data_IF_638565534165
#
_entry.id   IF_638565534165
#
_cell.length_a   1.000
_cell.length_b   1.000
_cell.length_c   1.000
_cell.angle_alpha   90.00
_cell.angle_beta   90.00
_cell.angle_gamma   90.00
#
_symmetry.space_group_name_H-M   'P 1'
#
loop_
_entity.id
_entity.type
_entity.pdbx_description
1 polymer ?
#
# COMPACT_ATOMS: atom_id res chain seq x y z
N UNK A 1 16.56 -8.02 11.10
CA UNK A 1 15.66 -7.16 10.49
C UNK A 1 15.83 -7.42 9.05
N UNK A 2 14.18 -6.92 8.83
CA UNK A 2 13.91 -6.79 7.09
C UNK A 2 15.46 -5.87 6.60
N UNK A 3 15.82 -6.58 5.23
CA UNK A 3 16.22 -5.38 4.85
C UNK A 3 16.15 -4.50 3.10
N UNK A 4 15.30 -3.21 3.37
CA UNK A 4 14.81 -2.67 2.48
C UNK A 4 15.92 -2.83 1.13
N UNK A 5 15.41 -3.33 -0.32
CA UNK A 5 16.23 -4.09 -1.38
C UNK A 5 16.34 -2.77 -2.04
N UNK A 6 15.36 -1.68 -2.52
CA UNK A 6 15.56 -0.76 -2.87
C UNK A 6 14.08 0.21 -2.89
N UNK A 7 14.71 1.31 -3.27
CA UNK A 7 13.34 2.86 -3.36
C UNK A 7 13.07 3.09 -4.76
N UNK A 8 11.99 3.18 -5.24
CA UNK A 8 11.82 4.01 -6.46
C UNK A 8 10.58 5.01 -6.57
N UNK A 9 10.43 5.94 -6.77
CA UNK A 9 9.82 7.74 -6.44
C UNK A 9 9.22 7.61 -7.91
N UNK A 10 7.33 7.65 -7.18
CA UNK A 10 6.30 7.70 -8.44
C UNK A 10 5.35 9.06 -8.01
N UNK A 11 5.69 9.82 -7.45
CA UNK A 11 5.40 11.26 -7.07
C UNK A 11 4.07 11.54 -7.07
N UNK A 12 3.30 10.70 -6.54
CA UNK A 12 2.29 10.45 -6.48
C UNK A 12 1.43 10.48 -8.34
N UNK A 13 1.98 9.87 -9.01
CA UNK A 13 1.70 9.89 -10.44
C UNK A 13 1.47 8.44 -10.44
N UNK A 14 0.81 7.92 -11.79
CA UNK A 14 0.82 6.76 -12.30
C UNK A 14 1.94 6.46 -13.67
N UNK A 15 2.11 7.59 -14.08
CA UNK A 15 3.48 7.14 -15.23
C UNK A 15 4.25 7.20 -14.71
N UNK A 16 4.31 7.88 -13.34
CA UNK A 16 5.68 7.96 -12.82
C UNK A 16 6.22 6.25 -12.15
N UNK A 17 4.98 6.35 -11.57
CA UNK A 17 5.16 4.52 -10.48
C UNK A 17 5.52 3.52 -11.56
N UNK A 18 4.55 3.51 -12.29
CA UNK A 18 4.77 2.77 -13.87
C UNK A 18 6.47 2.34 -14.51
N UNK A 19 7.13 3.62 -14.60
CA UNK A 19 8.62 3.95 -14.66
C UNK A 19 9.35 3.60 -13.55
N UNK A 20 8.81 3.64 -12.61
CA UNK A 20 9.43 3.60 -11.25
C UNK A 20 9.48 1.87 -11.42
N UNK A 21 8.34 0.88 -11.26
CA UNK A 21 8.36 0.15 -11.32
C UNK A 21 9.07 -1.09 -12.50
N UNK A 22 8.93 -0.54 -13.83
CA UNK A 22 10.14 -0.81 -14.65
C UNK A 22 11.33 -1.00 -14.53
N UNK A 23 12.07 -0.24 -13.73
CA UNK A 23 13.20 0.19 -13.52
C UNK A 23 13.61 -0.92 -12.13
N UNK A 24 12.66 -1.23 -10.95
CA UNK A 24 12.58 -1.73 -9.80
C UNK A 24 12.60 -3.10 -10.16
N UNK A 25 12.24 -3.78 -11.57
CA UNK A 25 11.69 -5.08 -11.95
C UNK A 25 12.44 -5.37 -13.23
N UNK A 26 13.52 -4.49 -13.57
CA UNK A 26 14.35 -4.84 -14.93
C UNK A 26 15.41 -6.45 -14.79
N UNK A 27 15.53 -6.49 -13.23
CA UNK A 27 16.27 -7.40 -13.14
C UNK A 27 16.15 -9.24 -13.34
N UNK A 28 16.64 -9.94 -13.30
CA UNK A 28 16.31 -11.30 -13.20
C UNK A 28 15.64 -11.52 -12.20
N UNK A 29 14.42 -12.95 -11.73
CA UNK A 29 13.93 -13.35 -10.31
C UNK A 29 14.99 -13.72 -9.23
N UNK A 30 16.26 -13.46 -9.78
CA UNK A 30 16.88 -13.55 -8.12
C UNK A 30 17.83 -12.04 -7.70
N UNK A 31 17.45 -11.18 -8.73
CA UNK A 31 17.69 -10.00 -8.56
C UNK A 31 16.72 -8.57 -8.35
N UNK A 32 15.22 -9.18 -8.26
CA UNK A 32 14.25 -8.03 -7.87
C UNK A 32 13.36 -8.53 -6.81
N UNK A 33 12.62 -7.53 -6.07
CA UNK A 33 12.56 -7.25 -4.56
C UNK A 33 10.98 -8.60 -4.93
N UNK A 34 11.00 -9.51 -3.67
CA UNK A 34 9.98 -9.82 -4.13
C UNK A 34 8.55 -9.28 -3.19
N UNK A 35 8.22 -8.57 -2.92
CA UNK A 35 7.34 -7.75 -2.36
C UNK A 35 7.66 -5.93 -2.70
N UNK A 36 6.14 -4.99 -2.45
CA UNK A 36 6.80 -3.82 -2.38
C UNK A 36 5.35 -3.13 -1.90
N UNK A 37 6.17 -2.66 -0.91
CA UNK A 37 4.88 -1.18 -0.14
C UNK A 37 5.10 0.03 -1.20
N UNK A 38 3.86 0.22 -1.41
CA UNK A 38 3.39 1.31 -2.23
C UNK A 38 2.62 2.48 -1.30
N UNK A 39 2.81 3.57 -1.49
CA UNK A 39 3.21 5.16 -0.69
C UNK A 39 1.17 5.38 -0.64
N UNK A 40 0.76 5.09 -1.90
CA UNK A 40 -0.56 5.02 -1.79
C UNK A 40 -1.44 4.15 -2.40
N UNK A 41 -2.86 4.18 -2.44
CA UNK A 41 -2.98 2.93 -3.55
C UNK A 41 -3.65 2.93 -4.79
N UNK A 42 -3.38 4.72 -5.22
CA UNK A 42 -3.39 4.83 -6.75
C UNK A 42 -2.24 4.25 -7.72
N UNK A 43 -1.37 4.44 -6.76
CA UNK A 43 0.27 4.51 -7.26
C UNK A 43 -0.10 3.05 -7.46
N UNK A 44 -0.46 2.13 -6.15
CA UNK A 44 -0.01 1.03 -6.44
C UNK A 44 -0.94 0.12 -7.44
N UNK A 45 -2.24 0.60 -7.50
CA UNK A 45 -3.41 -0.11 -8.74
C UNK A 45 -1.79 0.10 -9.93
N UNK A 46 -1.66 1.17 -10.34
CA UNK A 46 -0.36 1.15 -11.55
C UNK A 46 0.56 0.73 -11.39
N UNK A 47 1.12 0.15 -10.40
CA UNK A 47 2.59 -0.94 -9.68
C UNK A 47 1.97 -2.37 -10.19
N UNK A 48 0.49 -2.33 -9.98
CA UNK A 48 0.16 -3.89 -10.21
C UNK A 48 -0.40 -4.45 -11.79
N UNK A 49 -0.94 -3.02 -12.45
CA UNK A 49 -0.80 -2.86 -13.98
C UNK A 49 0.16 -3.33 -14.55
N UNK A 50 1.53 -2.68 -14.33
CA UNK A 50 2.84 -2.61 -14.99
C UNK A 50 3.28 -4.03 -14.63
N UNK A 51 3.22 -5.05 -13.45
CA UNK A 51 3.55 -5.86 -13.02
C UNK A 51 3.20 -7.57 -13.93
N UNK A 52 1.59 -6.85 -13.90
CA UNK A 52 0.80 -8.26 -14.35
C UNK A 52 0.92 -8.23 -15.84
N UNK A 53 0.60 -6.67 -16.85
CA UNK A 53 0.51 -6.75 -17.79
C UNK A 53 1.52 -6.47 -19.24
N UNK A 54 2.94 -5.71 -18.05
CA UNK A 54 4.03 -5.12 -18.73
C UNK A 54 5.13 -6.03 -18.26
N UNK A 55 4.91 -6.66 -17.21
CA UNK A 55 6.46 -7.42 -17.18
C UNK A 55 6.18 -9.14 -16.70
N UNK A 56 4.84 -9.35 -17.10
CA UNK A 56 4.11 -10.78 -16.71
C UNK A 56 4.61 -11.54 -15.46
N UNK A 57 4.49 -10.84 -14.21
CA UNK A 57 4.46 -11.31 -13.25
C UNK A 57 3.16 -11.22 -12.42
N UNK A 58 2.96 -12.74 -11.67
CA UNK A 58 1.75 -12.90 -10.95
C UNK A 58 2.35 -12.02 -9.75
N UNK A 59 0.73 -11.78 -8.67
CA UNK A 59 0.55 -11.31 -7.44
C UNK A 59 -0.14 -12.31 -6.81
N UNK A 60 -0.04 -12.41 -5.98
CA UNK A 60 0.70 -12.56 -5.12
C UNK A 60 2.12 -13.36 -5.08
N UNK A 61 2.13 -14.22 -6.28
CA UNK A 61 3.06 -15.32 -6.70
C UNK A 61 4.24 -15.00 -6.55
N UNK A 62 4.77 -14.47 -7.48
CA UNK A 62 6.13 -13.77 -7.42
C UNK A 62 6.29 -12.31 -7.64
N UNK A 63 5.60 -11.57 -6.92
CA UNK A 63 5.24 -9.91 -5.99
C UNK A 63 4.38 -10.37 -5.24
N UNK A 64 4.73 -9.85 -3.37
CA UNK A 64 3.33 -9.15 -3.13
C UNK A 64 3.27 -8.15 -3.28
N UNK A 65 2.11 -7.23 -3.17
CA UNK A 65 1.52 -5.88 -3.26
C UNK A 65 0.94 -5.39 -2.26
N UNK A 66 1.72 -4.21 -1.40
CA UNK A 66 0.91 -3.69 -0.16
C UNK A 66 0.66 -2.33 -0.52
N UNK A 67 -0.50 -1.33 -0.34
CA UNK A 67 -0.94 -0.29 -0.55
C UNK A 67 -0.85 0.44 1.03
N UNK A 68 -1.68 1.84 0.47
CA UNK A 68 -2.12 2.76 1.50
C UNK A 68 -2.96 3.88 1.08
N UNK A 69 -4.27 3.90 1.82
CA UNK A 69 -5.35 4.58 1.95
C UNK A 69 -6.61 3.40 2.08
N UNK A 70 -6.55 2.67 1.13
CA UNK A 70 -8.01 2.25 0.91
C UNK A 70 -9.09 2.29 0.00
N UNK A 71 -8.97 2.81 -0.78
CA UNK A 71 -9.49 3.59 -1.76
C UNK A 71 -10.47 2.19 -2.39
N UNK A 72 -11.72 2.53 -2.63
CA UNK A 72 -13.31 1.68 -3.18
C UNK A 72 -12.23 0.88 -4.21
N UNK A 73 -11.44 1.61 -4.99
CA UNK A 73 -10.65 0.55 -5.59
C UNK A 73 -10.04 -0.89 -5.77
N UNK A 74 -9.66 -0.43 -4.15
CA UNK A 74 -8.66 -1.41 -3.64
C UNK A 74 -9.28 -2.76 -3.41
N UNK A 75 -10.14 -2.93 -3.56
CA UNK A 75 -11.42 -4.05 -3.47
C UNK A 75 -11.67 -5.12 -4.37
N UNK A 76 -11.59 -3.49 -5.48
CA UNK A 76 -12.39 -4.59 -6.60
C UNK A 76 -11.43 -5.86 -7.41
N UNK A 77 -11.99 -6.94 -7.46
CA UNK A 77 -11.87 -8.25 -7.87
C UNK A 77 -10.59 -8.12 -9.17
N UNK A 78 -10.16 -7.34 -9.58
CA UNK A 78 -9.34 -7.31 -10.52
C UNK A 78 -7.60 -6.82 -10.00
N UNK A 79 -8.05 -6.23 -8.64
CA UNK A 79 -6.57 -5.33 -7.98
C UNK A 79 -6.87 -6.50 -6.30
N UNK A 80 -7.67 -6.72 -5.55
CA UNK A 80 -8.01 -7.16 -4.53
C UNK A 80 -6.79 -6.66 -3.70
N UNK A 81 -6.59 -5.75 -3.41
CA UNK A 81 -5.39 -4.83 -2.77
C UNK A 81 -5.34 -4.89 -1.25
N UNK A 82 -4.07 -5.47 -0.81
CA UNK A 82 -3.79 -5.37 0.73
C UNK A 82 -3.57 -4.10 0.58
N UNK A 83 -3.79 -3.37 1.89
CA UNK A 83 -3.50 -1.79 2.08
C UNK A 83 -3.90 -1.20 3.20
N UNK A 84 -2.99 -0.15 4.08
CA UNK A 84 -3.73 0.02 5.26
C UNK A 84 -4.55 1.23 5.12
N UNK A 85 -5.67 1.11 5.47
CA UNK A 85 -6.99 2.38 5.79
C UNK A 85 -6.55 3.36 6.67
N UNK A 86 -7.10 4.65 5.83
CA UNK A 86 -7.54 5.54 6.56
C UNK A 86 -8.16 5.80 7.20
N UNK A 87 -8.45 5.95 8.38
CA UNK A 87 -9.26 6.35 9.46
C UNK A 87 -9.53 7.16 9.11
N UNK A 88 -10.33 8.03 8.29
CA UNK A 88 -10.96 9.13 7.80
C UNK A 88 -11.33 10.17 8.57
N UNK A 89 -12.71 9.56 8.91
CA UNK A 89 -13.90 10.19 9.53
C UNK A 89 -13.63 10.17 11.17
N UNK A 90 -12.55 9.43 11.54
CA UNK A 90 -11.78 9.73 12.99
C UNK A 90 -10.75 10.64 12.85
N UNK A 91 -9.91 11.09 11.75
CA UNK A 91 -9.29 12.02 11.65
C UNK A 91 -10.11 13.10 11.36
N UNK A 92 -10.84 13.76 10.57
CA UNK A 92 -11.80 14.78 10.55
C UNK A 92 -12.63 15.47 12.21
N UNK A 93 -13.06 14.17 12.63
CA UNK A 93 -13.60 14.29 14.07
C UNK A 93 -12.94 14.98 14.92
N UNK A 94 -11.54 14.61 15.23
CA UNK A 94 -10.60 14.87 16.11
C UNK A 94 -10.20 15.63 15.60
N UNK A 95 -9.79 16.29 14.41
CA UNK A 95 -9.43 17.97 14.05
C UNK A 95 -10.37 18.75 13.84
N UNK A 96 -11.76 18.39 13.93
CA UNK A 96 -12.94 19.43 14.05
C UNK A 96 -12.74 20.12 15.77
N UNK A 97 -12.76 19.20 16.66
CA UNK A 97 -12.58 19.13 18.02
C UNK A 97 -11.48 19.76 18.81
N UNK A 98 -10.37 19.77 17.95
CA UNK A 98 -9.29 20.32 18.22
C UNK A 98 -9.05 21.76 17.74
N UNK A 99 -9.99 22.05 16.52
CA UNK A 99 -9.95 23.39 16.07
C UNK A 99 -11.08 24.19 16.99
N UNK A 100 -11.76 23.76 17.11
CA UNK A 100 -13.43 24.12 17.79
C UNK A 100 -12.52 24.20 19.72
N UNK A 101 -11.78 23.46 20.15
CA UNK A 101 -11.13 24.11 21.39
C UNK A 101 -10.21 25.11 21.21
N UNK A 102 -9.51 25.24 20.38
CA UNK A 102 -8.48 26.39 20.04
C UNK A 102 -9.34 27.38 20.49
N UNK A 103 -10.20 27.61 18.95
CA UNK A 103 -11.22 28.40 19.32
C UNK A 103 -11.59 29.30 20.05
N UNK A 104 -12.15 28.44 20.92
CA UNK A 104 -12.84 28.71 22.44
C UNK A 104 -11.48 29.38 23.68
N UNK A 105 -10.66 27.94 23.57
CA UNK A 105 -9.65 28.65 25.00
C UNK A 105 -8.66 29.59 24.36
N UNK A 106 -8.41 30.22 23.26
CA UNK A 106 -7.38 31.10 22.63
C UNK A 106 -6.52 30.15 22.67
N UNK A 107 -5.60 29.28 22.89
CA UNK A 107 -4.83 28.32 22.67
C UNK A 107 -4.24 27.72 21.31
N UNK A 108 -2.92 27.85 21.12
CA UNK A 108 -2.88 27.72 19.64
C UNK A 108 -1.35 26.44 19.78
N UNK A 109 -1.83 25.80 20.68
CA UNK A 109 -0.09 24.76 20.99
C UNK A 109 -0.04 23.46 20.31
N UNK A 110 0.61 23.50 19.32
CA UNK A 110 1.11 22.54 18.25
C UNK A 110 0.87 20.93 19.28
N UNK A 111 -0.29 20.10 18.56
CA UNK A 111 -0.65 18.90 18.57
C UNK A 111 -0.73 17.79 17.66
N UNK A 112 0.41 16.46 18.11
CA UNK A 112 -0.11 15.33 17.52
C UNK A 112 -0.70 14.32 18.11
N UNK A 113 -1.63 14.01 16.95
CA UNK A 113 -2.50 13.11 17.13
C UNK A 113 -2.29 11.35 16.67
N UNK A 114 -2.02 10.80 16.91
CA UNK A 114 -1.83 8.77 16.20
C UNK A 114 -2.88 8.72 16.58
N UNK A 115 -3.22 7.97 15.35
CA UNK A 115 -4.63 7.40 14.92
C UNK A 115 -3.75 6.14 13.77
N UNK A 116 -4.51 4.91 14.26
CA UNK A 116 -3.79 3.59 13.82
C UNK A 116 -5.29 3.34 12.79
N UNK A 117 -4.25 2.71 11.66
CA UNK A 117 -4.78 2.64 10.51
C UNK A 117 -4.86 0.77 10.58
N UNK A 118 -5.78 0.10 10.14
CA UNK A 118 -5.96 -1.21 10.89
C UNK A 118 -5.55 -1.54 8.96
N UNK A 119 -4.82 -2.20 9.09
CA UNK A 119 -4.22 -3.28 8.03
C UNK A 119 -5.46 -4.21 7.21
N UNK A 120 -5.84 -3.76 6.34
CA UNK A 120 -6.67 -4.82 5.19
C UNK A 120 -6.15 -5.68 4.21
N UNK A 121 -6.17 -6.79 4.57
CA UNK A 121 -5.40 -8.23 3.94
C UNK A 121 -6.54 -8.30 3.04
N UNK A 122 -5.37 -8.62 1.78
CA UNK A 122 -6.24 -8.94 0.29
C UNK A 122 -5.62 -10.16 -0.33
N UNK A 123 -6.60 -10.35 -1.65
CA UNK A 123 -5.44 -11.11 -2.21
C UNK A 123 -3.83 -10.33 -3.07
N UNK A 124 -3.51 -9.57 -3.11
CA UNK A 124 -2.43 -8.88 -3.64
C UNK A 124 -0.88 -9.24 -2.76
N UNK A 125 -1.33 -9.84 -1.51
CA UNK A 125 -0.47 -9.95 -0.64
C UNK A 125 -0.15 -11.32 0.36
N UNK A 126 -1.77 -12.08 -0.23
CA UNK A 126 -1.90 -13.44 0.49
C UNK A 126 -1.09 -14.08 -0.37
N UNK A 127 0.33 -14.98 0.24
CA UNK A 127 0.65 -16.03 -0.49
C UNK A 127 0.04 -17.34 0.74
N UNK A 128 -1.12 -17.97 -0.19
CA UNK A 128 -1.43 -19.39 0.28
C UNK A 128 -0.72 -20.30 0.16
N UNK A 129 0.24 -20.38 1.29
CA UNK A 129 1.30 -21.91 1.37
C UNK A 129 -0.06 -22.96 1.22
N UNK A 130 0.01 -23.49 0.60
CA UNK A 130 -0.48 -24.76 0.50
C UNK A 130 -0.30 -25.98 1.86
N UNK A 131 -1.08 -26.44 2.84
CA UNK A 131 -0.28 -27.18 4.13
C UNK A 131 0.24 -27.79 3.32
N UNK A 132 1.59 -28.31 4.07
CA UNK A 132 1.84 -29.27 3.88
C UNK A 132 1.82 -30.86 5.35
N UNK A 133 0.26 -30.24 5.11
CA UNK A 133 -0.58 -31.58 6.06
C UNK A 133 -1.82 -32.82 5.25
N UNK A 134 -1.27 -32.78 4.42
CA UNK A 134 -2.00 -34.23 3.57
C UNK A 134 -1.36 -35.06 4.54
N UNK A 135 -1.21 -35.35 6.09
CA UNK A 135 -0.45 -36.94 6.69
C UNK A 135 -1.83 -37.33 6.99
N UNK A 136 -2.09 -38.45 6.57
CA UNK A 136 -3.19 -39.26 7.05
C UNK A 136 -4.56 -38.77 6.89
#
# INVERSE_FOLDING_TARGET
>A
GIKLFSRGFGNFEMAQSRKATHEMFKNTANDRPDAVFVANDHMALAVMDTLRYELGLKIPEDVAVVGYDDVPAAEWPSYDLTTVRQCSEQMVNITIDILLEEIETEDSQPRIVKIDGPLIIRGSSKIIKENENAGF
#
